data_IF_690421777592
#
_entry.id   IF_690421777592
#
_cell.length_a   1.000
_cell.length_b   1.000
_cell.length_c   1.000
_cell.angle_alpha   90.00
_cell.angle_beta   90.00
_cell.angle_gamma   90.00
#
_symmetry.space_group_name_H-M   'P 1'
#
loop_
_entity.id
_entity.type
_entity.pdbx_description
1 polymer ?
#
# COMPACT_ATOMS: atom_id res chain seq x y z
N UNK A 1 -8.87 -6.52 16.46
CA UNK A 1 -8.37 -7.50 16.68
C UNK A 1 -8.99 -8.73 16.09
N UNK A 2 -7.84 -9.39 15.43
CA UNK A 2 -8.57 -10.68 15.10
C UNK A 2 -8.26 -11.99 16.26
N UNK A 3 -8.88 -13.06 16.74
CA UNK A 3 -7.95 -14.09 17.50
C UNK A 3 -7.20 -14.95 17.15
N UNK A 4 -6.24 -14.68 16.27
CA UNK A 4 -4.93 -15.47 15.49
C UNK A 4 -4.28 -14.11 14.93
N UNK A 5 -2.86 -14.28 15.10
CA UNK A 5 -1.83 -13.22 14.22
C UNK A 5 -1.41 -13.69 12.97
N UNK A 6 -0.92 -12.38 12.11
CA UNK A 6 -0.71 -12.88 11.00
C UNK A 6 0.55 -11.51 11.03
N UNK A 7 1.34 -12.57 10.19
CA UNK A 7 2.91 -11.79 10.01
C UNK A 7 3.02 -11.72 8.70
N UNK A 8 3.29 -10.41 8.29
CA UNK A 8 3.77 -9.62 6.98
C UNK A 8 5.01 -9.73 6.68
N UNK A 9 5.63 -10.41 5.89
CA UNK A 9 6.99 -10.47 5.02
C UNK A 9 7.01 -10.36 3.86
N UNK A 10 8.14 -10.04 2.91
CA UNK A 10 8.59 -10.09 1.56
C UNK A 10 7.83 -9.04 0.95
N UNK A 11 7.95 -7.73 1.51
CA UNK A 11 7.26 -6.35 0.88
C UNK A 11 8.18 -6.18 -0.46
N UNK A 12 7.08 -6.55 -1.65
CA UNK A 12 8.50 -6.00 -3.13
C UNK A 12 7.24 -5.23 -3.48
N UNK A 13 7.85 -4.07 -4.23
CA UNK A 13 7.32 -2.68 -4.82
C UNK A 13 8.20 -2.95 -5.86
N UNK A 14 7.57 -3.47 -7.21
CA UNK A 14 7.86 -3.65 -8.49
C UNK A 14 7.31 -2.31 -9.58
N UNK A 15 8.23 -1.14 -9.78
CA UNK A 15 8.16 -0.22 -10.56
C UNK A 15 8.79 -0.24 -11.60
N UNK A 16 7.95 -0.64 -13.07
CA UNK A 16 8.61 -0.54 -14.39
C UNK A 16 9.41 0.47 -14.87
N UNK A 17 8.39 1.43 -13.98
CA UNK A 17 9.45 3.24 -14.87
C UNK A 17 9.37 4.28 -13.81
N UNK A 18 10.09 5.06 -13.35
CA UNK A 18 9.77 5.83 -12.60
C UNK A 18 8.75 7.12 -12.97
N UNK A 19 8.06 6.83 -13.67
CA UNK A 19 7.30 8.03 -14.49
C UNK A 19 6.02 7.92 -14.04
N UNK A 20 5.38 9.17 -13.98
CA UNK A 20 3.90 9.77 -13.68
C UNK A 20 3.14 8.84 -14.26
N UNK A 21 3.06 8.03 -15.26
CA UNK A 21 2.44 7.11 -15.89
C UNK A 21 2.37 5.40 -16.10
N UNK A 22 3.68 5.10 -14.89
CA UNK A 22 3.57 3.84 -15.07
C UNK A 22 2.64 3.40 -13.40
N UNK A 23 2.43 1.92 -13.96
CA UNK A 23 2.20 1.22 -12.58
C UNK A 23 2.84 0.62 -11.33
N UNK A 24 2.67 0.94 -10.23
CA UNK A 24 3.03 0.27 -9.49
C UNK A 24 2.65 -1.17 -8.73
N UNK A 25 3.24 -2.04 -8.92
CA UNK A 25 2.51 -3.41 -8.17
C UNK A 25 3.51 -3.36 -6.85
N UNK A 26 2.75 -3.52 -5.74
CA UNK A 26 3.07 -3.88 -4.30
C UNK A 26 2.62 -4.98 -3.76
N UNK A 27 3.85 -6.39 -3.80
CA UNK A 27 3.12 -7.41 -3.20
C UNK A 27 3.83 -7.09 -1.80
N UNK A 28 2.95 -8.61 -1.02
CA UNK A 28 3.22 -8.80 0.22
C UNK A 28 2.89 -9.90 0.50
N UNK A 29 3.77 -11.29 1.54
CA UNK A 29 3.00 -12.28 1.63
C UNK A 29 2.61 -12.28 2.92
N UNK A 30 1.28 -12.92 3.57
CA UNK A 30 0.72 -12.36 4.57
C UNK A 30 0.69 -14.25 5.02
N UNK A 31 0.81 -14.34 6.44
CA UNK A 31 1.04 -15.76 7.24
C UNK A 31 0.29 -15.68 7.97
N UNK A 32 -0.39 -16.64 8.55
CA UNK A 32 -1.42 -17.09 9.79
C UNK A 32 -0.28 -17.38 10.44
N UNK A 33 0.50 -17.03 11.99
CA UNK A 33 1.19 -17.96 12.79
C UNK A 33 0.28 -18.07 13.97
N UNK A 34 -1.02 -17.88 13.89
CA UNK A 34 -1.54 -18.59 14.80
C UNK A 34 -2.06 -19.96 14.77
N UNK A 35 -3.22 -20.27 16.07
CA UNK A 35 -3.54 -21.94 16.01
C UNK A 35 -4.96 -21.56 15.66
N UNK A 36 -5.78 -20.85 14.98
CA UNK A 36 -7.04 -20.55 14.76
C UNK A 36 -7.15 -19.79 13.20
N UNK A 37 -7.95 -20.42 12.41
CA UNK A 37 -8.62 -19.82 11.03
C UNK A 37 -9.05 -18.14 11.64
N UNK A 38 -8.64 -17.28 10.54
CA UNK A 38 -9.01 -16.10 10.76
C UNK A 38 -8.91 -15.24 9.65
N UNK A 39 -9.29 -14.14 9.61
CA UNK A 39 -9.49 -12.93 8.37
C UNK A 39 -8.81 -12.21 8.59
N UNK A 40 -7.94 -11.46 7.65
CA UNK A 40 -6.52 -10.18 7.82
C UNK A 40 -7.44 -9.63 6.51
N UNK A 41 -7.00 -8.00 7.13
CA UNK A 41 -7.30 -7.27 6.14
C UNK A 41 -6.07 -6.37 5.80
N UNK A 42 -5.41 -6.68 4.69
CA UNK A 42 -4.53 -5.61 4.21
C UNK A 42 -4.41 -4.65 4.06
N UNK A 43 -4.23 -3.69 3.74
CA UNK A 43 -4.34 -2.24 4.00
C UNK A 43 -2.88 -1.72 3.22
N UNK A 44 -3.45 -0.99 1.94
CA UNK A 44 -2.16 -0.48 1.25
C UNK A 44 -2.55 1.25 1.13
N UNK A 45 -1.39 1.93 2.40
CA UNK A 45 -1.89 3.36 2.16
C UNK A 45 -0.65 4.07 1.22
N UNK A 46 -0.88 5.54 0.71
CA UNK A 46 0.26 6.24 0.07
C UNK A 46 0.17 6.94 0.94
N UNK A 47 1.23 7.89 0.74
CA UNK A 47 1.95 9.15 1.60
C UNK A 47 2.53 9.81 0.53
N UNK A 48 2.15 10.95 0.19
CA UNK A 48 3.21 12.09 -0.74
C UNK A 48 3.98 13.24 0.22
N UNK A 49 5.43 12.82 -0.33
CA UNK A 49 6.34 13.28 0.53
C UNK A 49 6.63 14.88 0.04
N UNK A 50 6.36 15.19 -1.10
CA UNK A 50 7.08 16.00 -1.94
C UNK A 50 5.86 17.08 -2.51
N UNK A 51 4.56 17.12 -2.52
CA UNK A 51 3.74 17.82 -2.88
C UNK A 51 3.65 19.15 -2.95
N UNK A 52 3.46 20.07 -3.69
CA UNK A 52 3.28 21.28 -3.74
C UNK A 52 2.13 22.20 -2.95
N UNK A 53 1.18 21.13 -2.65
CA UNK A 53 0.00 21.12 -1.65
C UNK A 53 0.11 20.66 -0.36
N UNK A 54 -0.80 21.09 0.32
CA UNK A 54 -1.05 20.01 1.61
C UNK A 54 -1.84 18.85 1.58
N UNK A 55 -1.02 17.77 1.24
CA UNK A 55 -2.05 16.58 0.99
C UNK A 55 -2.05 15.85 2.38
N UNK A 56 -3.29 14.89 2.16
CA UNK A 56 -3.45 13.87 3.57
C UNK A 56 -2.50 13.32 3.88
N UNK A 57 -1.78 13.21 5.33
CA UNK A 57 -1.35 12.63 5.94
C UNK A 57 -0.73 11.16 5.29
N UNK A 58 -1.90 10.30 4.62
CA UNK A 58 -1.94 8.90 4.74
C UNK A 58 -3.05 8.61 4.10
N UNK A 59 -3.37 8.42 2.33
CA UNK A 59 -4.58 7.69 1.70
C UNK A 59 -4.22 6.15 1.63
N UNK A 60 -5.77 5.98 2.09
CA UNK A 60 -6.00 4.06 1.59
C UNK A 60 -6.01 4.30 -0.07
N UNK A 61 -5.34 3.52 -0.52
CA UNK A 61 -5.06 3.18 -1.63
C UNK A 61 -5.65 1.46 -2.23
N UNK A 62 -5.62 0.75 -1.38
CA UNK A 62 -6.32 -0.13 -1.78
C UNK A 62 -6.51 -1.25 -0.41
N UNK A 63 -7.26 -2.02 -0.28
CA UNK A 63 -7.56 -3.14 0.79
C UNK A 63 -8.01 -4.32 0.33
N UNK A 64 -7.73 -5.42 0.54
CA UNK A 64 -7.57 -6.82 0.34
C UNK A 64 -8.11 -7.66 1.95
N UNK A 65 -9.11 -8.63 1.41
CA UNK A 65 -9.39 -9.06 3.18
C UNK A 65 -9.41 -10.47 2.53
N UNK A 66 -8.48 -11.41 3.29
CA UNK A 66 -8.01 -12.96 2.88
C UNK A 66 -7.84 -13.86 4.60
N UNK A 67 -8.85 -14.82 3.97
CA UNK A 67 -8.57 -15.92 4.85
C UNK A 67 -7.85 -16.82 4.56
N UNK A 68 -7.38 -17.07 5.94
CA UNK A 68 -6.18 -18.17 6.13
C UNK A 68 -6.37 -19.26 7.20
N UNK A 69 -6.06 -20.12 6.57
CA UNK A 69 -5.93 -21.03 8.24
C UNK A 69 -4.25 -21.22 8.90
N UNK A 70 -4.25 -21.96 9.93
CA UNK A 70 -3.06 -22.13 10.68
C UNK A 70 -2.24 -22.13 9.58
N UNK A 71 -1.26 -21.24 9.80
CA UNK A 71 0.14 -21.65 9.36
C UNK A 71 0.21 -21.40 7.39
N UNK A 72 -0.99 -21.13 7.08
CA UNK A 72 -1.04 -20.62 5.23
C UNK A 72 -0.59 -19.62 5.31
N UNK A 73 -0.07 -19.33 3.85
CA UNK A 73 0.78 -18.39 3.51
C UNK A 73 0.31 -18.13 2.06
N UNK A 74 -0.21 -16.59 1.75
CA UNK A 74 -0.92 -15.95 0.72
C UNK A 74 -0.33 -14.59 0.49
N UNK A 75 0.14 -14.82 -1.07
CA UNK A 75 0.57 -13.18 -1.32
C UNK A 75 -0.14 -12.52 -1.97
N UNK A 76 -0.47 -11.08 -1.42
CA UNK A 76 -1.26 -10.45 -1.73
C UNK A 76 -0.94 -9.02 -2.61
N UNK A 77 -1.90 -8.68 -3.87
CA UNK A 77 -0.87 -8.48 -4.96
C UNK A 77 -1.78 -6.92 -5.42
N UNK A 78 -1.57 -5.23 -4.82
CA UNK A 78 -2.16 -4.19 -5.33
C UNK A 78 -1.22 -3.49 -6.40
N UNK A 79 -2.13 -3.41 -7.43
CA UNK A 79 -1.68 -2.66 -8.74
C UNK A 79 -2.24 -0.68 -8.20
N UNK A 80 -1.16 0.01 -8.07
CA UNK A 80 -1.72 1.02 -8.22
C UNK A 80 -1.61 1.70 -9.59
N UNK A 81 -2.55 2.48 -10.09
CA UNK A 81 -2.55 3.22 -11.22
C UNK A 81 -2.00 4.53 -11.00
N UNK A 82 -1.36 5.65 -11.97
CA UNK A 82 -1.08 6.44 -11.71
C UNK A 82 -2.27 7.54 -11.57
N UNK A 83 -3.15 7.12 -12.09
CA UNK A 83 -4.52 7.74 -11.57
C UNK A 83 -4.47 7.31 -10.18
N UNK A 84 -4.14 6.46 -8.91
CA UNK A 84 -4.50 6.69 -7.91
C UNK A 84 -3.00 7.61 -7.15
N UNK A 85 -1.69 8.11 -8.20
CA UNK A 85 -1.32 8.97 -7.62
C UNK A 85 -1.14 10.51 -8.18
N UNK A 86 -2.36 10.48 -8.74
CA UNK A 86 -3.02 11.90 -9.21
C UNK A 86 -3.41 13.02 -8.01
N UNK A 87 -3.36 13.87 -7.81
CA UNK A 87 -4.05 15.11 -6.63
C UNK A 87 -4.40 16.12 -7.88
N UNK A 88 -5.46 16.39 -6.48
CA UNK A 88 -6.38 17.38 -7.78
C UNK A 88 -5.40 18.96 -6.83
N UNK A 89 -5.33 19.41 -8.43
CA UNK A 89 -4.26 20.89 -8.21
C UNK A 89 -5.10 22.01 -7.62
N UNK A 90 -4.60 23.52 -7.52
CA UNK A 90 -5.27 24.48 -6.89
C UNK A 90 -6.06 24.55 -8.37
N UNK A 91 -6.18 24.36 -9.84
CA UNK A 91 -7.07 24.95 -10.90
C UNK A 91 -7.75 23.76 -11.06
N UNK A 92 -8.34 22.55 -9.98
CA UNK A 92 -9.35 21.75 -9.78
C UNK A 92 -8.64 20.28 -11.15
N UNK A 93 -7.57 20.01 -11.45
CA UNK A 93 -7.11 19.31 -12.48
C UNK A 93 -6.63 18.04 -11.85
N UNK A 94 -6.88 17.33 -12.06
CA UNK A 94 -5.92 16.11 -11.59
C UNK A 94 -4.37 15.45 -12.61
N UNK A 95 -3.79 15.76 -11.63
CA UNK A 95 -2.22 15.90 -12.13
C UNK A 95 -1.36 14.99 -11.17
N UNK A 96 -0.60 14.61 -11.66
CA UNK A 96 0.48 13.58 -11.20
C UNK A 96 2.06 14.72 -10.74
N UNK A 97 2.27 14.95 -9.58
CA UNK A 97 3.63 15.67 -9.52
C UNK A 97 4.82 14.92 -9.51
N UNK A 98 5.66 14.74 -10.05
CA UNK A 98 6.55 14.20 -10.12
C UNK A 98 7.13 14.35 -8.42
N UNK A 99 7.82 13.49 -7.66
CA UNK A 99 8.23 13.51 -6.37
C UNK A 99 8.59 12.23 -5.61
N UNK A 100 8.46 12.37 -4.37
CA UNK A 100 8.86 11.12 -3.12
C UNK A 100 7.49 10.99 -2.64
N UNK A 101 6.96 9.62 -2.86
CA UNK A 101 5.95 8.87 -2.32
C UNK A 101 6.67 8.08 -1.34
N UNK A 102 5.76 7.55 -0.29
CA UNK A 102 5.78 6.44 0.61
C UNK A 102 4.52 5.50 0.74
N UNK A 103 5.03 4.48 0.05
CA UNK A 103 4.22 2.95 0.29
C UNK A 103 4.06 2.73 1.40
N UNK A 104 2.84 2.45 2.20
CA UNK A 104 2.78 2.21 3.58
C UNK A 104 1.93 0.69 3.68
N UNK A 105 2.01 -0.18 3.90
CA UNK A 105 1.44 -1.64 4.27
C UNK A 105 1.41 -2.20 5.53
N UNK A 106 -0.06 -2.08 6.13
CA UNK A 106 -0.15 -2.24 7.40
C UNK A 106 -1.95 -3.34 7.46
N UNK A 107 -1.99 -3.56 8.34
CA UNK A 107 -3.25 -4.30 9.37
C UNK A 107 -4.30 -2.98 9.36
N UNK A 108 -3.70 -1.56 9.79
CA UNK A 108 -4.59 -0.70 9.75
C UNK A 108 -3.67 0.51 9.79
N UNK A 109 -4.37 1.82 9.96
CA UNK A 109 -3.76 3.23 9.86
C UNK A 109 -2.75 3.61 10.39
N UNK A 110 -3.14 3.19 12.09
CA UNK A 110 -2.38 3.09 13.23
C UNK A 110 -1.03 1.76 13.17
N UNK A 111 -1.74 0.55 12.75
CA UNK A 111 -0.33 -0.57 12.86
C UNK A 111 -0.13 -0.93 11.16
N UNK A 112 0.94 0.06 10.70
CA UNK A 112 1.85 0.11 9.52
C UNK A 112 2.70 -1.06 9.92
N UNK A 113 2.93 -1.76 9.36
CA UNK A 113 4.01 -3.04 9.27
C UNK A 113 5.27 -2.68 8.28
N UNK A 114 5.12 -1.92 7.03
CA UNK A 114 5.86 -1.90 5.98
C UNK A 114 5.90 -0.58 5.84
N UNK A 115 7.21 0.37 5.06
CA UNK A 115 6.89 1.77 4.62
C UNK A 115 7.80 1.79 3.88
N UNK A 116 8.06 2.33 2.20
CA UNK A 116 8.88 2.30 1.35
C UNK A 116 8.83 3.59 0.54
N UNK A 117 9.69 3.80 0.78
CA UNK A 117 9.98 5.32 -0.37
C UNK A 117 10.42 4.88 -1.65
N UNK A 118 9.55 5.62 -2.82
CA UNK A 118 9.69 5.47 -4.05
C UNK A 118 9.73 7.24 -4.70
N UNK A 119 10.46 7.25 -5.58
CA UNK A 119 10.36 8.64 -6.28
C UNK A 119 9.91 8.45 -7.63
N UNK A 120 8.99 9.13 -8.03
CA UNK A 120 8.14 9.39 -9.59
C UNK A 120 9.02 10.29 -10.20
N UNK A 121 9.20 10.40 -11.41
CA UNK A 121 9.83 11.61 -11.96
C UNK A 121 9.08 12.09 -13.31
#
# INVERSE_FOLDING_TARGET
LSYTTFDYSNLNVLQKTLNTQSEIEVNVDITNTGKLKGDEVVQLYLKDLQSSVTTYESVLRGFERVSLQPGEKKTIRFLLRPDDLAILDKNMNWTVEPGAFEIMVGSSSVDIKFKKKIDVQ
#
